data_IF_308662416270
#
_entry.id   IF_308662416270
#
_cell.length_a   1.000
_cell.length_b   1.000
_cell.length_c   1.000
_cell.angle_alpha   90.00
_cell.angle_beta   90.00
_cell.angle_gamma   90.00
#
_symmetry.space_group_name_H-M   'P 1'
#
loop_
_entity.id
_entity.type
_entity.pdbx_description
1 polymer ?
#
# COMPACT_ATOMS: atom_id res chain seq x y z
N UNK A 1 0.69 3.28 -9.29
CA UNK A 1 -0.70 3.02 -8.66
C UNK A 1 -1.56 2.74 -9.80
N UNK A 2 -2.58 1.85 -10.40
CA UNK A 2 -3.26 1.43 -11.16
C UNK A 2 -4.87 2.56 -10.91
N UNK A 3 -4.99 4.00 -11.05
CA UNK A 3 -5.72 4.89 -10.13
C UNK A 3 -7.05 4.37 -10.80
N UNK A 4 -7.56 4.11 -12.14
CA UNK A 4 -8.65 4.32 -13.17
C UNK A 4 -9.20 2.87 -12.40
N UNK A 5 -8.83 1.58 -11.90
CA UNK A 5 -8.82 0.65 -11.48
C UNK A 5 -10.13 1.19 -9.98
N UNK A 6 -9.26 1.87 -9.48
CA UNK A 6 -10.14 2.22 -8.02
C UNK A 6 -11.45 2.97 -8.64
N UNK A 7 -11.29 3.69 -9.61
CA UNK A 7 -12.68 4.45 -9.84
C UNK A 7 -13.26 3.93 -10.22
N UNK A 8 -13.17 2.63 -10.75
CA UNK A 8 -14.25 1.62 -11.54
C UNK A 8 -14.95 1.05 -10.25
N UNK A 9 -14.23 0.77 -9.24
CA UNK A 9 -14.62 0.16 -7.88
C UNK A 9 -15.86 1.14 -6.93
N UNK A 10 -14.63 2.80 -6.80
CA UNK A 10 -15.73 3.33 -5.80
C UNK A 10 -17.08 3.78 -7.30
N UNK A 11 -17.24 3.60 -8.45
CA UNK A 11 -18.63 3.83 -9.68
C UNK A 11 -19.15 2.63 -8.94
N UNK A 12 -18.96 1.58 -9.31
CA UNK A 12 -19.53 -0.11 -9.04
C UNK A 12 -21.15 0.65 -7.60
N UNK A 13 -20.74 1.14 -6.82
CA UNK A 13 -21.42 1.41 -5.51
C UNK A 13 -22.55 2.28 -5.96
N UNK A 14 -22.52 2.79 -6.63
CA UNK A 14 -23.53 3.69 -7.57
C UNK A 14 -24.06 4.52 -6.27
N UNK A 15 -23.21 5.00 -5.86
CA UNK A 15 -23.70 6.26 -4.70
C UNK A 15 -24.39 7.29 -5.08
N UNK A 16 -25.21 7.79 -4.36
CA UNK A 16 -25.92 9.07 -4.64
C UNK A 16 -25.93 10.41 -4.25
N UNK A 17 -26.06 11.75 -4.69
CA UNK A 17 -26.30 12.67 -4.47
C UNK A 17 -27.22 13.43 -4.95
N UNK A 18 -28.15 14.46 -3.97
CA UNK A 18 -27.32 14.34 -2.66
C UNK A 18 -27.86 13.23 -1.91
N UNK A 19 -27.49 13.37 -0.59
CA UNK A 19 -27.66 12.38 0.42
C UNK A 19 -29.16 12.07 0.88
N UNK A 20 -29.52 11.09 1.01
CA UNK A 20 -31.10 10.57 1.33
C UNK A 20 -31.54 11.54 2.79
N UNK A 21 -30.30 11.76 3.73
CA UNK A 21 -30.51 12.03 5.12
C UNK A 21 -31.08 13.78 5.49
N UNK A 22 -30.91 14.61 4.29
CA UNK A 22 -30.60 16.13 4.61
C UNK A 22 -31.12 17.11 3.49
N UNK A 23 -31.84 16.12 2.42
CA UNK A 23 -31.95 16.74 1.25
C UNK A 23 -33.60 16.84 0.64
N UNK A 24 -34.26 17.91 1.04
CA UNK A 24 -35.54 18.18 1.13
C UNK A 24 -35.83 18.77 -0.58
N UNK A 25 -36.49 17.57 -1.35
CA UNK A 25 -36.82 18.07 -2.57
C UNK A 25 -37.48 19.90 -2.24
N UNK A 26 -37.20 20.77 -3.01
CA UNK A 26 -37.82 21.74 -3.03
C UNK A 26 -39.20 21.50 -3.60
N UNK A 27 -40.45 20.60 -3.04
CA UNK A 27 -41.81 20.28 -3.12
C UNK A 27 -41.85 22.04 -2.14
N UNK A 28 -43.19 22.55 -2.94
CA UNK A 28 -43.70 23.76 -2.88
C UNK A 28 -43.70 25.05 -2.90
N UNK A 29 -43.23 25.63 -4.01
CA UNK A 29 -42.90 26.52 -4.48
C UNK A 29 -42.71 26.77 -6.35
N UNK A 30 -44.02 27.29 -6.75
CA UNK A 30 -44.08 27.34 -8.22
C UNK A 30 -42.94 27.68 -8.86
N UNK A 31 -41.92 28.60 -8.03
CA UNK A 31 -40.64 30.00 -9.04
C UNK A 31 -39.95 28.94 -9.26
N UNK A 32 -39.43 27.30 -8.62
CA UNK A 32 -38.92 27.33 -8.96
C UNK A 32 -39.05 25.90 -10.16
N UNK A 33 -40.57 25.51 -10.66
CA UNK A 33 -40.39 25.07 -11.45
C UNK A 33 -40.20 25.71 -12.63
N UNK A 34 -40.64 26.85 -13.06
CA UNK A 34 -40.36 28.27 -14.54
C UNK A 34 -39.13 28.06 -14.11
N UNK A 35 -38.25 27.65 -13.68
CA UNK A 35 -36.61 27.26 -13.73
C UNK A 35 -35.96 26.00 -14.20
N UNK A 36 -36.96 25.19 -13.69
CA UNK A 36 -36.65 23.84 -14.29
C UNK A 36 -37.23 23.54 -15.64
N UNK A 37 -37.89 23.96 -16.63
CA UNK A 37 -38.29 23.66 -18.45
C UNK A 37 -37.21 23.65 -18.97
N UNK A 38 -36.79 24.45 -18.65
CA UNK A 38 -35.26 24.56 -19.57
C UNK A 38 -33.55 24.05 -19.59
N UNK A 39 -33.62 23.46 -18.61
CA UNK A 39 -32.10 22.92 -18.08
C UNK A 39 -32.60 21.34 -18.27
N UNK A 40 -33.50 20.24 -18.78
CA UNK A 40 -33.72 18.80 -18.95
C UNK A 40 -32.41 18.60 -20.56
N UNK A 41 -31.79 17.95 -19.88
CA UNK A 41 -31.03 17.26 -21.08
C UNK A 41 -28.92 17.43 -20.85
N UNK A 42 -28.61 17.61 -19.64
CA UNK A 42 -27.26 17.58 -19.39
C UNK A 42 -26.65 16.22 -19.66
N UNK A 43 -25.83 16.43 -20.77
CA UNK A 43 -24.49 14.83 -20.73
C UNK A 43 -23.75 14.86 -19.44
N UNK A 44 -23.65 14.08 -18.81
CA UNK A 44 -22.21 14.88 -17.77
C UNK A 44 -20.26 14.62 -18.29
N UNK A 45 -20.20 15.99 -18.08
CA UNK A 45 -18.84 16.45 -18.25
C UNK A 45 -18.10 15.71 -18.23
N UNK A 46 -17.75 14.33 -17.24
CA UNK A 46 -17.51 13.60 -16.39
C UNK A 46 -17.78 12.63 -16.00
N UNK A 47 -16.83 11.18 -16.21
CA UNK A 47 -17.39 10.64 -15.45
C UNK A 47 -17.91 9.87 -14.24
N UNK A 48 -18.94 10.18 -13.67
CA UNK A 48 -19.59 10.73 -12.17
C UNK A 48 -19.42 9.56 -11.28
N UNK A 49 -18.23 10.10 -10.07
CA UNK A 49 -18.10 9.25 -9.09
C UNK A 49 -19.70 8.88 -8.39
N UNK A 50 -20.12 9.75 -8.64
CA UNK A 50 -21.57 9.59 -7.49
C UNK A 50 -22.98 9.82 -9.12
N UNK A 51 -23.70 9.19 -8.72
CA UNK A 51 -25.11 8.96 -9.76
C UNK A 51 -26.21 10.12 -8.99
N UNK A 52 -26.53 10.73 -10.07
CA UNK A 52 -27.84 12.24 -9.31
C UNK A 52 -29.27 11.50 -8.77
N UNK A 53 -29.69 11.27 -7.53
CA UNK A 53 -30.29 11.04 -6.97
C UNK A 53 -31.97 11.34 -8.29
N UNK A 54 -32.29 12.82 -8.48
CA UNK A 54 -33.28 13.27 -9.27
C UNK A 54 -32.12 13.32 -10.52
N UNK A 55 -32.00 12.60 -11.91
CA UNK A 55 -31.43 12.56 -13.25
C UNK A 55 -32.53 13.75 -14.06
N UNK A 56 -31.46 14.48 -14.58
CA UNK A 56 -32.49 15.15 -15.25
C UNK A 56 -32.15 16.66 -15.00
N UNK A 57 -32.04 17.08 -13.47
CA UNK A 57 -31.71 18.39 -12.73
C UNK A 57 -30.68 18.56 -12.83
N UNK A 58 -29.96 19.66 -13.54
CA UNK A 58 -28.76 20.45 -13.89
C UNK A 58 -28.07 20.53 -12.01
N UNK A 59 -28.77 21.18 -11.23
CA UNK A 59 -27.98 21.09 -10.06
C UNK A 59 -27.67 20.16 -9.03
N UNK A 60 -28.12 19.10 -9.64
CA UNK A 60 -28.09 17.28 -8.95
C UNK A 60 -26.79 16.98 -9.54
N UNK A 61 -26.63 17.72 -11.34
CA UNK A 61 -25.39 16.78 -12.05
C UNK A 61 -24.27 17.39 -11.60
N UNK A 62 -24.47 18.88 -10.90
CA UNK A 62 -23.13 19.99 -10.84
C UNK A 62 -22.48 19.52 -9.57
N UNK A 63 -23.30 19.17 -8.45
CA UNK A 63 -23.46 18.51 -7.09
C UNK A 63 -21.91 17.46 -7.05
N UNK A 64 -22.61 16.42 -8.59
CA UNK A 64 -22.12 15.27 -8.47
C UNK A 64 -20.68 15.64 -9.15
N UNK A 65 -20.74 16.16 -10.14
CA UNK A 65 -19.77 16.54 -10.98
C UNK A 65 -17.89 17.57 -9.61
N UNK A 66 -18.97 18.32 -9.16
CA UNK A 66 -18.31 18.93 -7.86
C UNK A 66 -17.41 17.80 -6.75
N UNK A 67 -18.68 17.32 -6.31
CA UNK A 67 -17.59 16.09 -5.21
C UNK A 67 -17.11 14.96 -5.95
N UNK A 68 -17.71 14.73 -6.90
CA UNK A 68 -17.40 13.78 -7.35
C UNK A 68 -15.60 13.79 -7.79
N UNK A 69 -15.71 15.17 -8.24
CA UNK A 69 -14.22 15.48 -8.59
C UNK A 69 -13.36 15.55 -7.07
N UNK A 70 -13.74 16.08 -5.91
CA UNK A 70 -12.94 16.26 -4.92
C UNK A 70 -12.24 14.31 -4.34
N UNK A 71 -13.93 14.09 -3.92
CA UNK A 71 -13.43 12.16 -4.37
C UNK A 71 -12.43 11.95 -4.59
N UNK A 72 -12.53 11.71 -5.96
CA UNK A 72 -11.50 11.46 -7.19
C UNK A 72 -9.88 12.26 -6.82
N UNK A 73 -9.98 13.28 -6.35
CA UNK A 73 -8.66 14.19 -6.40
C UNK A 73 -8.50 13.61 -5.03
N UNK A 74 -9.19 13.43 -3.77
CA UNK A 74 -8.53 12.77 -2.44
C UNK A 74 -8.31 11.56 -2.47
N UNK A 75 -8.40 10.63 -3.60
CA UNK A 75 -8.40 8.90 -3.96
C UNK A 75 -6.62 9.03 -4.32
N UNK A 76 -6.62 10.30 -5.79
CA UNK A 76 -5.54 10.19 -6.17
C UNK A 76 -4.43 10.74 -5.45
N UNK A 77 -4.59 11.64 -4.98
CA UNK A 77 -3.79 12.04 -3.56
C UNK A 77 -3.08 11.29 -2.99
N UNK A 78 -4.14 10.63 -2.25
CA UNK A 78 -4.14 9.25 -1.59
C UNK A 78 -2.85 8.22 -1.90
N UNK A 79 -3.31 7.65 -3.26
CA UNK A 79 -2.78 6.38 -3.95
C UNK A 79 -1.23 7.04 -4.16
N UNK A 80 -1.11 8.88 -4.50
CA UNK A 80 0.56 8.99 -4.80
C UNK A 80 1.24 8.94 -3.75
N UNK A 81 0.17 9.62 -2.44
CA UNK A 81 0.87 9.41 -1.17
C UNK A 81 1.75 8.15 -0.33
N UNK A 82 0.90 6.75 -0.78
CA UNK A 82 1.26 5.57 -0.75
C UNK A 82 2.29 4.96 -0.99
N UNK A 83 2.37 5.37 -2.55
CA UNK A 83 3.25 5.26 -3.43
C UNK A 83 4.65 5.83 -3.22
N UNK A 84 4.82 6.88 -2.71
CA UNK A 84 5.76 7.39 -2.31
C UNK A 84 6.50 7.23 -0.64
N UNK A 85 5.44 6.66 0.29
CA UNK A 85 5.63 6.18 1.46
C UNK A 85 6.70 4.55 0.79
N UNK A 86 5.82 4.17 0.21
CA UNK A 86 6.60 2.84 -0.23
C UNK A 86 7.96 2.92 -0.68
N UNK A 87 8.24 4.00 -1.40
CA UNK A 87 9.62 4.12 -1.92
C UNK A 87 10.70 4.73 -1.09
N UNK A 88 9.76 5.67 -0.51
CA UNK A 88 11.24 6.44 0.87
C UNK A 88 10.97 5.10 1.59
N UNK A 89 10.30 4.20 2.18
CA UNK A 89 10.75 2.88 3.07
C UNK A 89 11.51 2.25 2.22
N UNK A 90 11.60 1.76 1.05
CA UNK A 90 12.49 0.82 0.18
C UNK A 90 14.21 1.49 0.39
N UNK A 91 14.34 2.56 0.66
CA UNK A 91 15.47 3.40 0.82
C UNK A 91 15.83 2.66 2.48
N UNK A 92 15.13 2.45 2.98
CA UNK A 92 15.92 2.21 4.10
C UNK A 92 15.92 1.18 5.04
N UNK A 93 14.75 0.22 3.96
CA UNK A 93 14.47 -1.05 3.98
C UNK A 93 15.78 -2.03 4.29
N UNK A 94 15.91 -3.31 4.88
CA UNK A 94 16.91 -4.00 5.06
C UNK A 94 16.87 -5.56 5.61
N UNK A 95 16.63 -6.52 5.33
CA UNK A 95 17.08 -7.82 5.78
C UNK A 95 18.16 -7.70 7.12
N UNK A 96 17.68 -8.28 8.17
CA UNK A 96 18.96 -8.29 9.30
C UNK A 96 18.52 -9.45 9.81
N UNK A 97 19.56 -10.35 10.95
CA UNK A 97 19.51 -11.34 12.13
C UNK A 97 18.75 -12.52 10.53
N UNK A 98 19.74 -12.80 9.58
CA UNK A 98 20.19 -13.94 8.98
C UNK A 98 20.73 -15.00 9.37
N UNK A 99 20.50 -16.18 9.03
CA UNK A 99 21.75 -17.33 9.16
C UNK A 99 22.17 -18.00 7.84
N UNK A 100 23.37 -17.90 7.46
CA UNK A 100 23.87 -18.39 6.24
C UNK A 100 24.81 -19.85 6.66
N UNK A 101 23.95 -20.35 5.41
CA UNK A 101 24.03 -22.04 6.04
C UNK A 101 24.48 -22.47 4.77
N UNK A 102 25.43 -22.85 4.27
CA UNK A 102 26.25 -22.79 3.13
C UNK A 102 25.62 -22.37 2.00
N UNK A 103 24.92 -23.09 1.03
CA UNK A 103 24.19 -21.87 -0.11
C UNK A 103 22.91 -20.86 0.44
N UNK A 104 22.36 -21.30 1.60
CA UNK A 104 21.18 -20.60 1.70
C UNK A 104 21.34 -19.77 3.04
N UNK A 105 20.18 -18.49 2.24
CA UNK A 105 19.74 -18.02 3.70
C UNK A 105 19.04 -18.46 4.47
N UNK A 106 18.47 -18.20 6.00
CA UNK A 106 17.09 -18.39 6.42
C UNK A 106 17.24 -17.18 7.38
N UNK A 107 15.78 -16.82 7.05
CA UNK A 107 15.55 -15.56 8.22
C UNK A 107 14.62 -16.01 8.99
N UNK A 108 14.36 -15.45 10.20
CA UNK A 108 13.28 -16.06 10.94
C UNK A 108 11.89 -14.86 10.54
N UNK A 109 11.00 -14.89 11.14
CA UNK A 109 9.84 -13.98 10.77
C UNK A 109 9.95 -12.53 11.63
N UNK A 110 9.74 -11.55 10.76
CA UNK A 110 10.06 -10.08 11.20
C UNK A 110 11.99 -10.02 10.73
N UNK A 111 12.84 -10.70 9.74
CA UNK A 111 14.09 -10.24 9.46
C UNK A 111 14.13 -9.30 7.84
N UNK A 112 12.88 -8.89 7.65
CA UNK A 112 12.76 -7.76 7.06
C UNK A 112 12.35 -6.17 7.87
N UNK A 113 12.87 -5.46 7.93
CA UNK A 113 13.37 -4.34 8.86
C UNK A 113 13.34 -3.11 8.13
N UNK A 114 12.47 -2.20 8.11
CA UNK A 114 11.85 -0.47 7.78
C UNK A 114 11.03 0.09 8.55
N UNK A 115 10.96 1.35 8.19
CA UNK A 115 10.15 2.56 9.18
C UNK A 115 8.74 2.36 8.45
N UNK A 116 7.95 2.47 9.73
CA UNK A 116 6.52 2.82 9.55
C UNK A 116 6.48 3.42 8.10
N UNK A 117 5.07 3.34 7.76
CA UNK A 117 4.75 4.39 6.94
C UNK A 117 3.85 5.24 7.10
N UNK A 118 3.31 5.28 7.72
CA UNK A 118 2.07 6.72 8.76
C UNK A 118 2.92 7.97 8.39
N UNK A 119 3.82 7.92 8.68
CA UNK A 119 4.45 9.65 8.38
C UNK A 119 4.38 9.92 7.26
N UNK A 120 5.67 8.80 6.50
CA UNK A 120 5.61 9.65 4.88
C UNK A 120 4.60 9.42 4.33
N UNK A 121 3.66 8.84 4.32
CA UNK A 121 2.22 8.97 3.57
C UNK A 121 1.69 10.37 3.99
N UNK A 122 1.93 10.58 5.17
CA UNK A 122 0.87 12.12 5.86
C UNK A 122 1.83 13.16 5.02
N UNK A 123 2.71 12.94 5.56
CA UNK A 123 3.98 14.05 4.71
C UNK A 123 4.00 13.75 3.17
N UNK A 124 3.63 13.06 2.31
CA UNK A 124 3.95 12.90 1.08
C UNK A 124 3.45 14.53 0.12
N UNK A 125 3.73 14.90 -0.41
CA UNK A 125 3.73 16.31 -1.20
C UNK A 125 1.98 16.45 -2.11
N UNK A 126 1.64 15.31 -1.96
CA UNK A 126 0.59 15.31 -2.51
C UNK A 126 -0.71 15.43 -1.44
N UNK A 127 -0.43 15.29 -0.12
CA UNK A 127 -1.56 15.08 0.91
C UNK A 127 -1.16 16.44 2.05
N UNK A 128 -0.02 16.65 1.85
CA UNK A 128 0.70 17.74 3.16
C UNK A 128 -0.17 18.88 3.02
N UNK A 129 -0.44 19.17 2.58
CA UNK A 129 -1.15 20.54 1.83
C UNK A 129 -3.18 20.29 2.39
N UNK A 130 -3.83 18.86 2.46
CA UNK A 130 -5.02 18.90 3.31
C UNK A 130 -5.42 19.38 4.13
N UNK A 131 -6.51 20.02 4.85
CA UNK A 131 -6.58 20.24 6.21
C UNK A 131 -8.33 19.88 6.37
N UNK A 132 -8.75 20.07 7.35
CA UNK A 132 -10.41 19.97 8.10
C UNK A 132 -10.28 18.38 8.08
N UNK A 133 -11.60 18.04 7.60
CA UNK A 133 -12.34 16.61 6.95
C UNK A 133 -11.29 15.91 5.82
N UNK A 134 -10.53 16.21 5.02
CA UNK A 134 -9.57 15.70 4.32
C UNK A 134 -8.44 15.31 4.63
N UNK A 135 -8.38 15.91 5.85
CA UNK A 135 -6.68 15.87 6.59
C UNK A 135 -7.01 14.42 7.28
N UNK A 136 -8.31 14.11 8.00
CA UNK A 136 -8.92 13.17 8.76
C UNK A 136 -8.59 11.83 7.53
N UNK A 137 -9.72 11.77 6.46
CA UNK A 137 -9.58 11.07 5.53
C UNK A 137 -7.94 10.65 5.40
N UNK A 138 -7.14 11.52 5.29
CA UNK A 138 -5.54 11.27 4.89
C UNK A 138 -4.84 10.65 5.74
N UNK A 139 -5.28 11.10 7.37
CA UNK A 139 -4.89 10.42 8.73
C UNK A 139 -5.49 8.79 8.90
N UNK A 140 -6.39 8.95 8.37
CA UNK A 140 -7.15 7.41 8.56
C UNK A 140 -6.30 6.42 7.41
N UNK A 141 -6.20 6.93 5.83
CA UNK A 141 -5.58 5.98 4.74
C UNK A 141 -4.49 5.20 5.42
N UNK A 142 -3.04 6.88 6.16
CA UNK A 142 -1.82 6.42 6.35
C UNK A 142 -2.15 5.51 7.38
N UNK A 143 -3.08 5.94 8.52
CA UNK A 143 -2.67 4.58 9.76
C UNK A 143 -3.11 3.17 9.25
N UNK A 144 -4.87 3.29 8.19
CA UNK A 144 -4.65 1.79 8.14
C UNK A 144 -3.60 0.94 7.20
N UNK A 145 -3.14 1.90 6.51
CA UNK A 145 -2.01 1.31 5.04
C UNK A 145 -0.81 0.65 5.92
N UNK A 146 -0.22 1.97 6.84
CA UNK A 146 0.88 1.60 7.39
C UNK A 146 0.32 0.34 8.58
N UNK A 147 -0.13 -0.29 9.12
CA UNK A 147 -0.62 -0.55 9.94
C UNK A 147 -1.05 -2.14 9.39
N UNK A 148 -1.74 -2.42 8.07
CA UNK A 148 -1.53 -3.78 7.23
C UNK A 148 0.07 -4.28 6.32
N UNK A 149 1.16 -2.89 5.81
CA UNK A 149 1.96 -2.72 5.73
C UNK A 149 2.99 -3.26 6.84
N UNK A 150 3.11 -2.73 8.13
CA UNK A 150 3.64 -3.35 9.44
C UNK A 150 3.63 -4.76 9.38
N UNK A 151 2.36 -4.79 9.24
CA UNK A 151 1.55 -6.30 9.62
C UNK A 151 2.35 -7.63 9.27
N UNK A 152 2.18 -7.45 8.05
CA UNK A 152 3.22 -7.86 6.10
C UNK A 152 4.88 -7.91 6.48
N UNK A 153 5.27 -6.76 7.35
CA UNK A 153 6.82 -6.50 7.06
C UNK A 153 7.33 -7.02 8.53
N UNK A 154 6.60 -7.19 9.39
CA UNK A 154 6.96 -7.79 10.40
C UNK A 154 6.80 -9.67 10.45
N UNK A 155 6.48 -9.72 9.53
CA UNK A 155 6.53 -11.84 9.19
C UNK A 155 6.81 -12.13 8.23
N UNK A 156 7.41 -11.27 7.43
CA UNK A 156 8.09 -11.54 6.74
C UNK A 156 9.57 -12.92 6.62
N UNK A 157 10.09 -14.12 6.03
CA UNK A 157 10.83 -14.41 6.77
C UNK A 157 11.79 -15.09 4.98
N UNK A 158 12.59 -15.39 5.53
CA UNK A 158 13.45 -15.94 4.01
C UNK A 158 13.79 -17.61 4.21
N UNK A 159 12.82 -18.58 3.36
CA UNK A 159 13.07 -19.68 3.73
C UNK A 159 13.96 -20.66 3.20
N UNK A 160 15.43 -20.51 3.23
CA UNK A 160 16.17 -21.37 2.91
C UNK A 160 16.75 -21.01 1.53
N UNK A 161 16.32 -19.63 1.25
CA UNK A 161 17.17 -19.30 -0.43
C UNK A 161 18.42 -19.58 -0.79
N UNK A 162 18.49 -19.67 -1.96
CA UNK A 162 20.07 -19.92 -2.00
C UNK A 162 20.89 -18.93 -2.48
N UNK A 163 20.58 -18.34 -1.53
CA UNK A 163 21.31 -16.57 -2.16
C UNK A 163 22.81 -16.79 -1.89
N UNK A 164 23.55 -17.70 -1.46
CA UNK A 164 25.05 -17.44 -1.70
C UNK A 164 25.59 -19.36 -2.30
N UNK A 165 25.77 -19.21 -3.70
CA UNK A 165 26.06 -20.45 -3.78
C UNK A 165 27.52 -20.60 -4.50
N UNK A 166 28.49 -19.58 -3.82
CA UNK A 166 29.74 -19.24 -3.55
C UNK A 166 30.19 -19.79 -2.35
N UNK A 167 29.37 -19.87 -1.06
CA UNK A 167 29.31 -20.65 0.17
C UNK A 167 29.13 -22.19 0.39
N UNK A 168 28.89 -22.44 -0.76
CA UNK A 168 29.32 -24.30 -1.28
C UNK A 168 30.39 -25.13 -0.70
N UNK A 169 31.86 -24.07 -0.72
CA UNK A 169 32.66 -24.45 -0.83
C UNK A 169 33.60 -23.00 -1.19
N UNK A 170 33.95 -22.77 -0.09
CA UNK A 170 34.71 -21.61 0.10
C UNK A 170 36.84 -21.85 0.35
N UNK A 171 37.75 -21.54 -0.51
CA UNK A 171 38.84 -22.02 0.29
C UNK A 171 39.41 -20.98 1.15
N UNK A 172 39.13 -21.08 1.86
CA UNK A 172 39.53 -20.03 3.48
C UNK A 172 38.64 -20.22 4.58
N UNK A 173 39.32 -20.10 5.98
CA UNK A 173 38.93 -20.39 7.49
C UNK A 173 37.59 -18.98 7.35
N UNK A 174 37.62 -18.21 6.34
CA UNK A 174 36.29 -17.10 6.97
C UNK A 174 35.67 -17.38 5.32
N UNK A 175 34.65 -16.76 5.01
CA UNK A 175 33.67 -16.30 4.07
C UNK A 175 33.88 -14.59 4.19
N UNK A 176 34.32 -13.96 3.25
CA UNK A 176 34.19 -12.77 3.27
C UNK A 176 32.68 -12.13 2.98
N UNK A 177 32.10 -10.79 3.13
CA UNK A 177 30.74 -10.02 2.73
C UNK A 177 30.75 -10.62 1.46
N UNK A 178 29.70 -11.51 1.04
CA UNK A 178 29.74 -11.89 -0.28
C UNK A 178 27.89 -10.94 -0.88
N UNK A 179 27.54 -10.61 -1.84
CA UNK A 179 26.23 -10.01 -2.38
C UNK A 179 25.37 -11.64 -2.20
N UNK A 180 24.23 -11.10 -2.02
CA UNK A 180 23.31 -12.20 -2.38
C UNK A 180 23.41 -12.51 -4.27
N UNK A 181 22.77 -13.75 -4.66
CA UNK A 181 22.27 -13.62 -5.75
C UNK A 181 21.07 -12.91 -5.86
N UNK A 182 20.21 -11.93 -6.93
CA UNK A 182 19.23 -11.62 -6.99
C UNK A 182 17.72 -12.55 -6.40
N UNK A 183 17.08 -11.65 -6.11
CA UNK A 183 16.04 -12.83 -5.95
C UNK A 183 14.88 -11.60 -5.71
N UNK A 184 13.54 -12.09 -6.43
CA UNK A 184 12.48 -11.84 -6.52
C UNK A 184 11.99 -11.67 -4.80
N UNK A 185 11.11 -10.39 -3.94
CA UNK A 185 10.82 -10.46 -2.88
C UNK A 185 9.36 -10.92 -2.42
N UNK A 186 8.91 -11.77 -3.78
CA UNK A 186 7.58 -12.69 -3.39
C UNK A 186 8.55 -13.80 -3.26
N UNK A 187 9.31 -14.63 -2.97
CA UNK A 187 9.94 -15.73 -3.04
C UNK A 187 10.42 -15.31 -1.24
N UNK A 188 10.39 -14.28 -0.32
CA UNK A 188 10.73 -13.66 1.23
C UNK A 188 8.68 -14.14 1.57
N UNK A 189 9.02 -15.19 2.13
CA UNK A 189 7.36 -15.52 2.43
C UNK A 189 6.99 -14.41 3.86
N UNK A 190 5.36 -13.99 4.22
CA UNK A 190 5.23 -13.63 5.08
C UNK A 190 3.65 -14.05 5.47
N UNK A 191 3.53 -15.19 6.74
CA UNK A 191 2.10 -15.00 7.36
C UNK A 191 1.65 -14.49 7.43
N UNK A 192 1.51 -13.03 7.11
CA UNK A 192 0.88 -11.98 7.23
C UNK A 192 0.41 -11.07 5.59
N UNK A 193 0.75 -12.23 4.98
CA UNK A 193 0.63 -11.48 3.21
C UNK A 193 -1.19 -11.00 2.93
N UNK A 194 -2.15 -11.62 3.76
CA UNK A 194 -3.38 -11.25 3.33
C UNK A 194 -2.98 -10.41 3.92
N UNK A 195 -2.83 -9.39 4.61
CA UNK A 195 -3.38 -8.11 5.56
C UNK A 195 -3.11 -7.16 4.36
N UNK A 196 -2.63 -7.32 3.31
CA UNK A 196 -2.19 -6.15 2.50
C UNK A 196 -2.08 -6.59 0.80
N UNK A 197 -2.53 -7.92 0.55
CA UNK A 197 -2.99 -8.09 -0.61
C UNK A 197 -4.98 -8.19 -0.70
N UNK A 198 -4.97 -8.58 0.49
CA UNK A 198 -6.44 -8.69 0.33
C UNK A 198 -7.07 -6.93 0.97
N UNK A 199 -8.20 -6.26 -0.28
CA UNK A 199 -8.94 -5.19 0.26
C UNK A 199 -9.03 -4.94 1.17
N UNK A 200 -9.93 -5.91 1.59
CA UNK A 200 -10.99 -5.99 3.04
C UNK A 200 -10.33 -5.72 4.31
N UNK A 201 -9.00 -5.98 4.77
CA UNK A 201 -8.19 -5.88 5.86
C UNK A 201 -7.82 -4.43 5.80
N UNK A 202 -7.65 -4.07 4.53
CA UNK A 202 -6.72 -2.13 4.51
C UNK A 202 -8.24 -1.59 4.69
N UNK A 203 -9.59 -1.96 3.91
CA UNK A 203 -10.60 -1.12 4.04
C UNK A 203 -10.85 -0.76 5.77
N UNK A 204 -11.04 -1.97 6.01
CA UNK A 204 -11.13 -2.31 7.97
C UNK A 204 -10.15 -1.05 8.23
N UNK A 205 -9.05 -1.79 8.61
CA UNK A 205 -8.32 -0.54 9.21
C UNK A 205 -8.23 0.58 9.21
N UNK A 206 -9.03 1.00 7.51
CA UNK A 206 -8.93 2.81 7.33
C UNK A 206 -9.69 3.05 7.97
N UNK A 207 -11.21 2.41 7.89
CA UNK A 207 -12.53 2.70 8.90
C UNK A 207 -12.58 3.34 9.88
N UNK A 208 -11.70 1.85 10.75
CA UNK A 208 -11.34 2.01 12.33
C UNK A 208 -10.69 3.47 12.64
N UNK A 209 -9.28 3.88 11.49
CA UNK A 209 -8.45 4.85 11.74
C UNK A 209 -9.65 6.00 11.62
N UNK A 210 -10.47 6.14 11.00
CA UNK A 210 -11.48 7.22 10.89
C UNK A 210 -12.33 7.71 12.32
N UNK A 211 -12.31 9.02 12.56
CA UNK A 211 -13.09 9.27 13.09
C UNK A 211 -14.56 9.04 13.35
N UNK A 212 -15.13 8.97 14.46
CA UNK A 212 -16.45 8.26 14.82
C UNK A 212 -17.31 9.22 14.24
N UNK A 213 -16.65 10.91 14.60
CA UNK A 213 -17.98 11.76 14.29
C UNK A 213 -18.15 11.80 12.29
N UNK A 214 -17.07 11.98 11.71
CA UNK A 214 -16.92 11.46 10.12
C UNK A 214 -18.28 10.04 9.71
N UNK A 215 -18.11 8.95 10.54
CA UNK A 215 -18.79 7.90 10.12
C UNK A 215 -20.49 7.74 10.77
N UNK A 216 -20.59 8.80 11.22
CA UNK A 216 -21.83 8.98 11.57
C UNK A 216 -22.36 10.46 11.19
N UNK A 217 -21.57 11.14 10.59
CA UNK A 217 -21.97 11.94 9.28
C UNK A 217 -22.36 11.75 8.41
N UNK A 218 -21.33 10.33 7.51
CA UNK A 218 -21.53 9.68 6.41
C UNK A 218 -22.71 8.56 6.42
N UNK A 219 -23.62 8.79 6.64
CA UNK A 219 -24.91 8.09 6.66
C UNK A 219 -24.95 6.88 4.93
N UNK A 220 -24.55 6.95 4.31
CA UNK A 220 -24.83 6.64 2.48
C UNK A 220 -23.51 6.07 2.91
N UNK A 221 -22.38 6.03 3.40
CA UNK A 221 -21.10 5.22 4.19
C UNK A 221 -20.15 5.40 2.29
N UNK A 222 -20.26 6.76 1.76
CA UNK A 222 -19.33 7.22 0.80
C UNK A 222 -17.46 7.10 1.42
N UNK A 223 -17.49 7.21 2.37
CA UNK A 223 -16.14 6.50 2.76
C UNK A 223 -15.87 5.25 2.76
N UNK A 224 -16.58 4.50 2.96
CA UNK A 224 -16.83 3.09 3.13
C UNK A 224 -15.99 2.30 1.57
N UNK A 225 -16.75 3.39 0.68
CA UNK A 225 -16.47 3.08 -0.89
C UNK A 225 -14.81 3.77 -1.72
N UNK A 226 -14.95 4.90 -0.72
CA UNK A 226 -13.54 5.37 -0.94
C UNK A 226 -12.17 5.02 -0.36
N UNK A 227 -12.21 3.64 0.97
CA UNK A 227 -11.20 3.00 1.30
C UNK A 227 -11.48 2.14 0.77
N UNK A 228 -12.75 1.25 0.14
CA UNK A 228 -12.27 0.41 -0.50
C UNK A 228 -11.39 0.42 -1.78
N UNK A 229 -11.95 1.44 -2.34
CA UNK A 229 -11.20 1.19 -4.01
C UNK A 229 -9.68 2.23 -3.90
N UNK A 230 -9.27 2.49 -2.41
CA UNK A 230 -7.80 3.14 -2.28
C UNK A 230 -7.33 1.65 -2.00
N UNK A 231 -7.67 0.61 -1.32
CA UNK A 231 -7.63 -0.83 -0.79
C UNK A 231 -7.35 -1.79 -1.75
N UNK A 232 -8.25 -1.55 -2.59
CA UNK A 232 -7.96 -2.14 -4.28
C UNK A 232 -6.86 -1.89 -4.96
N UNK A 233 -6.80 -1.02 -5.49
CA UNK A 233 -5.24 -0.45 -5.64
C UNK A 233 -4.31 -0.37 -5.24
N UNK A 234 -3.99 -0.21 -4.10
CA UNK A 234 -2.95 -0.65 -3.15
C UNK A 234 -2.40 -1.89 -3.29
N UNK A 235 -3.49 -2.98 -2.88
CA UNK A 235 -3.29 -4.28 -2.50
C UNK A 235 -3.04 -4.78 -4.17
N UNK A 236 -3.35 -4.48 -5.06
CA UNK A 236 -3.20 -4.88 -6.60
C UNK A 236 -1.30 -4.40 -6.83
N UNK A 237 -1.38 -2.65 -6.62
CA UNK A 237 0.14 -2.70 -6.69
C UNK A 237 1.35 -3.30 -6.18
N UNK A 238 0.52 -3.64 -4.76
CA UNK A 238 2.02 -4.50 -3.70
C UNK A 238 1.90 -5.97 -4.63
N UNK A 239 0.70 -6.26 -5.20
CA UNK A 239 0.87 -7.83 -5.21
C UNK A 239 2.05 -7.79 -6.48
N UNK A 240 1.88 -6.76 -7.22
CA UNK A 240 2.43 -7.02 -8.84
C UNK A 240 4.18 -6.36 -7.96
N UNK A 241 4.06 -4.97 -7.36
CA UNK A 241 5.52 -5.00 -6.76
C UNK A 241 5.99 -6.36 -5.96
N UNK A 242 5.63 -6.87 -5.28
CA UNK A 242 5.88 -8.04 -4.89
C UNK A 242 7.16 -9.23 -5.98
N UNK A 243 6.46 -9.42 -6.74
CA UNK A 243 6.88 -9.96 -8.07
C UNK A 243 7.97 -9.38 -8.97
N UNK A 244 8.10 -8.33 -8.90
CA UNK A 244 8.99 -7.39 -9.55
C UNK A 244 10.48 -6.89 -8.50
N UNK A 245 9.78 -6.16 -7.79
CA UNK A 245 11.30 -5.96 -6.46
C UNK A 245 12.24 -7.02 -6.39
N UNK A 246 13.43 -7.12 -6.98
CA UNK A 246 14.46 -7.89 -6.44
C UNK A 246 15.46 -7.57 -4.94
N UNK A 247 15.50 -8.85 -4.40
CA UNK A 247 16.22 -8.39 -2.85
C UNK A 247 17.58 -8.71 -3.65
N UNK A 248 18.24 -7.74 -3.67
CA UNK A 248 19.68 -7.66 -3.86
C UNK A 248 20.59 -7.04 -2.73
N UNK A 249 21.97 -7.12 -2.92
CA UNK A 249 22.98 -6.47 -2.08
C UNK A 249 23.27 -7.01 -0.65
N UNK A 250 22.18 -8.01 -0.17
CA UNK A 250 22.41 -8.63 1.34
C UNK A 250 23.38 -9.58 1.21
N UNK A 251 24.50 -8.47 2.22
CA UNK A 251 25.86 -9.26 2.22
C UNK A 251 26.07 -10.48 3.46
N UNK A 252 25.83 -12.10 2.84
CA UNK A 252 26.43 -12.68 3.99
C UNK A 252 28.09 -13.07 4.11
N UNK A 253 28.61 -13.59 5.38
CA UNK A 253 29.59 -13.73 5.58
C UNK A 253 29.58 -15.22 6.96
N UNK A 254 30.50 -15.72 7.34
CA UNK A 254 30.64 -17.01 8.07
C UNK A 254 31.44 -17.54 8.16
N UNK A 255 31.97 -18.54 8.81
CA UNK A 255 32.67 -19.35 9.36
C UNK A 255 33.46 -20.48 8.31
N UNK A 256 33.70 -20.89 8.03
CA UNK A 256 34.28 -22.32 7.29
C UNK A 256 35.00 -23.46 8.33
N UNK A 257 34.28 -24.18 9.00
CA UNK A 257 34.93 -25.08 10.07
C UNK A 257 35.46 -26.34 9.90
N UNK A 258 35.62 -26.87 8.44
CA UNK A 258 35.95 -27.65 7.92
C UNK A 258 37.76 -27.56 8.02
N UNK A 259 38.24 -25.81 8.01
CA UNK A 259 39.65 -25.60 7.25
C UNK A 259 40.23 -25.81 8.73
N UNK A 260 41.14 -26.48 8.41
CA UNK A 260 42.66 -26.92 9.00
C UNK A 260 43.20 -27.42 8.68
N UNK A 261 44.38 -26.67 8.14
CA UNK A 261 46.09 -27.18 7.44
C UNK A 261 46.70 -27.65 8.45
N UNK A 262 47.25 -28.50 7.72
CA UNK A 262 48.26 -28.14 6.35
C UNK A 262 46.97 -28.63 5.44
N UNK A 263 46.29 -29.59 5.42
CA UNK A 263 44.95 -29.51 4.63
C UNK A 263 44.53 -28.50 4.12
N UNK A 264 43.96 -27.49 2.94
CA UNK A 264 43.19 -26.08 3.06
C UNK A 264 42.12 -27.17 2.06
N UNK A 265 41.43 -28.06 3.46
CA UNK A 265 39.92 -28.44 2.20
C UNK A 265 38.80 -26.91 1.64
N UNK A 266 38.69 -26.75 0.82
CA UNK A 266 37.56 -25.71 0.69
C UNK A 266 36.26 -26.37 1.44
N UNK A 267 35.52 -26.07 1.81
CA UNK A 267 34.41 -26.13 3.11
C UNK A 267 33.29 -25.55 2.66
N UNK A 268 32.23 -25.44 3.13
CA UNK A 268 30.69 -24.54 3.21
C UNK A 268 31.22 -23.70 4.26
N UNK A 269 30.36 -22.77 3.98
CA UNK A 269 30.26 -21.58 5.19
C UNK A 269 29.04 -22.22 5.89
N UNK A 270 28.86 -22.31 7.31
CA UNK A 270 28.28 -22.50 8.70
C UNK A 270 28.22 -21.77 9.72
N UNK A 271 26.92 -21.58 9.99
CA UNK A 271 26.37 -20.59 11.06
C UNK A 271 26.91 -19.08 10.85
N UNK A 272 26.94 -18.27 9.27
CA UNK A 272 27.10 -17.59 9.50
C UNK A 272 25.63 -16.32 9.50
N UNK A 273 26.26 -15.18 9.15
CA UNK A 273 25.49 -13.88 9.47
C UNK A 273 25.21 -12.89 8.13
N UNK A 274 24.54 -11.71 8.02
CA UNK A 274 24.37 -10.62 7.20
C UNK A 274 24.81 -9.90 7.63
N UNK A 275 25.42 -8.49 6.57
CA UNK A 275 25.17 -7.24 7.12
C UNK A 275 23.88 -6.87 7.13
N UNK A 276 23.64 -6.32 8.22
CA UNK A 276 21.92 -5.63 7.80
C UNK A 276 22.66 -3.73 7.94
N UNK A 277 22.20 -3.76 6.73
CA UNK A 277 22.55 -2.08 6.09
C UNK A 277 21.49 -2.51 5.05
N UNK A 278 20.90 -0.87 4.99
CA UNK A 278 19.94 -0.08 4.23
C UNK A 278 20.29 -0.33 2.60
N UNK A 279 19.25 -0.43 1.90
CA UNK A 279 18.98 -0.93 0.87
C UNK A 279 19.27 -2.05 -0.33
N UNK A 280 18.64 -2.87 0.43
CA UNK A 280 18.14 -4.44 -0.04
C UNK A 280 17.24 -4.25 -0.97
N UNK A 281 16.29 -3.43 -1.12
CA UNK A 281 15.42 -3.25 -1.95
C UNK A 281 15.46 -2.15 -2.82
N UNK A 282 16.23 -1.44 -3.09
CA UNK A 282 16.64 0.09 -4.13
C UNK A 282 16.15 -0.44 -5.42
N UNK A 283 16.53 -1.34 -6.27
CA UNK A 283 16.35 -1.94 -7.50
C UNK A 283 14.87 -1.83 -8.05
#
# INVERSE_FOLDING_TARGET
MIKPLGWAVFMSKMLKLPSKADFKDPQDKPQYIKGTQNDWGFTPTFMPFFTPQHPGLKHHQDSCDTIGKEFKDLHDKCCDAISFAVDMWRLQAKFKDLKVMAVCAIGSPGCLDGPKLESNIKNAPSVAALSGNYAKYRDAVAKGVSKCFADWQGQVMVPGLPWYPAFAAFPGPQGPPMPNVPMPLITCVSSKMTSIIMPNDMKAAMIDALPQSMKKEDKDKQHEALFESIATVASLAFTIWLAAQQVMLVMGKGPIPTFAPPYVPVGPVLGGDNIAAPGHLIA
#
